data_IF_930637844230
#
_entry.id   IF_930637844230
#
_cell.length_a   1.000
_cell.length_b   1.000
_cell.length_c   1.000
_cell.angle_alpha   90.00
_cell.angle_beta   90.00
_cell.angle_gamma   90.00
#
_symmetry.space_group_name_H-M   'P 1'
#
loop_
_entity.id
_entity.type
_entity.pdbx_description
1 polymer ?
#
# COMPACT_ATOMS: atom_id res chain seq x y z
N UNK A 1 -1.43 -7.47 29.49
CA UNK A 1 -0.55 -8.07 29.13
C UNK A 1 -1.31 -9.15 27.84
N UNK A 2 -2.23 -8.66 27.35
CA UNK A 2 -3.16 -9.27 26.45
C UNK A 2 -2.78 -8.54 25.03
N UNK A 3 -3.59 -7.13 25.14
CA UNK A 3 -3.19 -5.82 24.67
C UNK A 3 -1.79 -5.61 24.12
N UNK A 4 -0.48 -5.92 24.72
CA UNK A 4 0.64 -6.06 23.81
C UNK A 4 1.47 -7.00 23.43
N UNK A 5 0.43 -8.40 23.24
CA UNK A 5 1.14 -9.40 22.34
C UNK A 5 0.08 -9.14 20.89
N UNK A 6 -1.22 -8.57 21.06
CA UNK A 6 -1.93 -8.25 20.13
C UNK A 6 -1.05 -7.27 19.21
N UNK A 7 -0.88 -6.25 19.69
CA UNK A 7 0.26 -5.41 19.41
C UNK A 7 1.54 -5.68 18.66
N UNK A 8 2.41 -6.69 19.06
CA UNK A 8 3.16 -7.04 18.44
C UNK A 8 2.73 -7.72 17.64
N UNK A 9 1.84 -8.62 16.98
CA UNK A 9 1.01 -9.22 15.89
C UNK A 9 1.25 -8.53 15.05
N UNK A 10 0.13 -7.18 15.02
CA UNK A 10 0.18 -6.50 14.36
C UNK A 10 1.04 -5.78 13.60
N UNK A 11 2.04 -5.71 14.17
CA UNK A 11 3.18 -4.45 14.34
C UNK A 11 3.95 -5.52 13.22
N UNK A 12 4.15 -6.99 13.80
CA UNK A 12 4.86 -7.67 12.60
C UNK A 12 4.34 -8.21 11.26
N UNK A 13 2.99 -8.14 11.47
CA UNK A 13 2.16 -7.89 9.92
C UNK A 13 2.33 -6.91 9.39
N UNK A 14 2.56 -5.83 9.51
CA UNK A 14 2.43 -4.18 9.02
C UNK A 14 4.09 -4.54 8.28
N UNK A 15 4.97 -5.13 9.04
CA UNK A 15 6.14 -4.81 9.05
C UNK A 15 6.54 -6.00 7.49
N UNK A 16 5.70 -6.86 7.89
CA UNK A 16 6.05 -8.22 6.25
C UNK A 16 5.16 -7.69 5.46
N UNK A 17 3.88 -7.14 5.77
CA UNK A 17 3.28 -6.61 3.98
C UNK A 17 4.11 -5.59 3.56
N UNK A 18 4.84 -4.31 4.43
CA UNK A 18 5.87 -3.27 3.76
C UNK A 18 7.14 -3.58 3.65
N UNK A 19 7.41 -4.60 3.85
CA UNK A 19 9.25 -5.61 2.94
C UNK A 19 8.42 -6.24 1.73
N UNK A 20 7.58 -7.42 1.89
CA UNK A 20 7.07 -7.72 0.35
C UNK A 20 6.63 -7.33 -0.47
N UNK A 21 5.41 -5.58 0.02
CA UNK A 21 5.13 -5.07 -1.05
C UNK A 21 6.38 -4.13 -1.37
N UNK A 22 7.12 -3.69 -1.01
CA UNK A 22 8.77 -2.66 -1.39
C UNK A 22 9.59 -4.11 -2.10
N UNK A 23 9.88 -5.31 -2.01
CA UNK A 23 10.75 -6.17 -2.71
C UNK A 23 9.49 -6.92 -3.83
N UNK A 24 8.48 -6.87 -4.33
CA UNK A 24 7.83 -7.84 -5.38
C UNK A 24 7.88 -6.56 -6.24
N UNK A 25 7.65 -4.97 -5.76
CA UNK A 25 8.20 -4.12 -7.23
C UNK A 25 9.24 -3.40 -7.41
N UNK A 26 10.26 -4.83 -6.88
CA UNK A 26 11.54 -4.32 -7.80
C UNK A 26 12.11 -5.69 -8.78
N UNK A 27 12.14 -5.10 -9.67
CA UNK A 27 13.01 -5.85 -10.62
C UNK A 27 14.30 -6.10 -10.53
N UNK A 28 15.44 -6.95 -10.64
CA UNK A 28 17.19 -6.42 -10.60
C UNK A 28 17.69 -5.35 -10.05
N UNK A 29 16.85 -5.24 -8.61
CA UNK A 29 17.31 -4.22 -7.87
C UNK A 29 17.07 -2.83 -7.90
N UNK A 30 15.92 -2.72 -9.30
CA UNK A 30 15.84 -0.93 -9.77
C UNK A 30 13.74 -1.37 -9.29
N UNK A 31 13.75 0.01 -9.06
CA UNK A 31 12.31 0.28 -9.00
C UNK A 31 11.25 0.05 -10.11
N UNK A 32 10.43 -1.05 -10.05
CA UNK A 32 9.91 -1.72 -11.56
C UNK A 32 8.90 -1.04 -11.30
N UNK A 33 8.48 -0.03 -10.31
CA UNK A 33 7.22 0.38 -10.29
C UNK A 33 7.41 1.74 -9.80
N UNK A 34 7.40 3.24 -10.26
CA UNK A 34 7.68 4.16 -10.11
C UNK A 34 5.96 5.16 -9.61
N UNK A 35 5.88 6.03 -8.38
CA UNK A 35 5.14 6.75 -8.11
C UNK A 35 5.30 7.85 -8.80
N UNK A 36 4.30 8.41 -9.70
CA UNK A 36 4.69 10.05 -9.89
C UNK A 36 2.68 10.89 -9.59
N UNK A 37 3.08 11.03 -8.40
CA UNK A 37 1.89 12.02 -8.02
C UNK A 37 0.92 11.49 -7.53
N UNK A 38 -0.30 11.93 -7.51
CA UNK A 38 -1.94 11.33 -7.19
C UNK A 38 -2.80 11.14 -8.12
N UNK A 39 -3.74 10.53 -8.76
CA UNK A 39 -4.58 10.48 -9.18
C UNK A 39 -5.88 11.88 -8.91
N UNK A 40 -6.56 12.10 -9.44
CA UNK A 40 -7.83 13.03 -9.35
C UNK A 40 -8.27 12.83 -8.14
N UNK A 41 -8.85 13.41 -7.08
CA UNK A 41 -9.74 12.66 -6.13
C UNK A 41 -11.32 12.57 -6.58
N UNK A 42 -11.88 11.27 -6.29
CA UNK A 42 -13.13 10.61 -6.45
C UNK A 42 -13.87 10.29 -5.54
N UNK A 43 -15.11 10.71 -5.53
CA UNK A 43 -15.90 9.41 -4.66
C UNK A 43 -16.36 8.00 -4.89
N UNK A 44 -16.18 7.79 -3.95
CA UNK A 44 -16.61 5.94 -4.11
C UNK A 44 -17.91 5.38 -2.88
N UNK A 45 -18.68 5.06 -4.09
CA UNK A 45 -19.83 4.69 -3.02
C UNK A 45 -19.42 3.01 -2.10
N UNK A 46 -19.19 2.63 -1.08
CA UNK A 46 -19.18 1.55 -0.74
C UNK A 46 -20.52 1.54 0.60
N UNK A 47 -20.57 0.11 0.59
CA UNK A 47 -21.70 -0.03 1.67
C UNK A 47 -21.77 0.61 3.20
N UNK A 48 -21.00 1.73 3.39
CA UNK A 48 -21.07 2.48 4.48
C UNK A 48 -20.89 3.82 4.29
N UNK A 49 -21.32 4.49 3.23
CA UNK A 49 -21.47 5.79 2.66
C UNK A 49 -20.04 6.29 1.41
N UNK A 50 -20.82 7.17 1.27
CA UNK A 50 -19.80 7.73 0.10
C UNK A 50 -18.19 8.29 0.91
N UNK A 51 -17.08 7.99 -0.08
CA UNK A 51 -15.79 8.03 0.46
C UNK A 51 -14.83 8.63 -0.32
N UNK A 52 -14.29 10.08 -0.20
CA UNK A 52 -13.25 10.50 -1.34
C UNK A 52 -12.12 9.54 -0.65
N UNK A 53 -11.61 9.27 -2.23
CA UNK A 53 -10.19 8.66 -1.98
C UNK A 53 -9.20 9.17 -3.19
N UNK A 54 -8.00 9.36 -2.67
CA UNK A 54 -6.89 10.20 -3.74
C UNK A 54 -5.87 9.06 -3.89
N UNK A 55 -5.81 8.13 -5.36
CA UNK A 55 -5.07 6.58 -5.26
C UNK A 55 -3.89 7.37 -5.99
N UNK A 56 -2.69 6.56 -5.45
CA UNK A 56 -1.49 6.89 -6.40
C UNK A 56 -1.46 6.48 -7.62
N UNK A 57 -0.86 7.69 -8.52
CA UNK A 57 -0.63 7.09 -9.88
C UNK A 57 0.57 6.48 -9.97
N UNK A 58 0.51 5.25 -10.16
CA UNK A 58 1.75 3.87 -10.25
C UNK A 58 1.83 3.90 -11.84
N UNK A 59 3.50 4.08 -12.22
CA UNK A 59 3.63 3.23 -13.39
C UNK A 59 4.61 2.23 -13.64
N UNK A 60 3.89 0.94 -14.21
CA UNK A 60 4.66 0.03 -14.22
C UNK A 60 5.90 -0.12 -15.26
N UNK A 61 7.01 -0.36 -15.14
CA UNK A 61 8.42 -0.53 -15.44
C UNK A 61 8.76 -1.92 -15.83
N UNK A 62 8.46 -3.00 -15.55
CA UNK A 62 8.59 -4.14 -15.46
C UNK A 62 9.00 -4.92 -16.81
N UNK A 63 8.44 -4.14 -17.76
CA UNK A 63 8.36 -4.39 -19.03
C UNK A 63 9.95 -4.10 -19.81
#
# INVERSE_FOLDING_TARGET
MLAQAIEAEIQSLLNNVTSHHITSLQTNGKQGVVHKGHLPERHLQTGFGDITVKVPKVRDKTM
#
